data_IF_218237092491
#
_entry.id   IF_218237092491
#
_cell.length_a   1.000
_cell.length_b   1.000
_cell.length_c   1.000
_cell.angle_alpha   90.00
_cell.angle_beta   90.00
_cell.angle_gamma   90.00
#
_symmetry.space_group_name_H-M   'P 1'
#
loop_
_entity.id
_entity.type
_entity.pdbx_description
1 polymer ?
#
# COMPACT_ATOMS: atom_id res chain seq x y z
N UNK A 1 0.66 -26.93 4.21
CA UNK A 1 1.62 -25.64 3.68
C UNK A 1 0.07 -24.32 3.34
N UNK A 2 -0.79 -24.24 3.54
CA UNK A 2 -2.43 -23.60 3.65
C UNK A 2 -1.67 -21.93 4.38
N UNK A 3 -1.54 -22.43 5.85
CA UNK A 3 -1.08 -20.82 6.68
C UNK A 3 -0.03 -20.31 6.00
N UNK A 4 1.70 -20.64 5.66
CA UNK A 4 2.23 -20.01 4.80
C UNK A 4 1.53 -18.98 3.98
N UNK A 5 1.15 -19.39 2.83
CA UNK A 5 0.34 -18.66 1.70
C UNK A 5 -0.20 -17.17 2.73
N UNK A 6 -1.15 -17.85 4.09
CA UNK A 6 -1.92 -16.33 4.38
C UNK A 6 -0.85 -15.71 5.10
N UNK A 7 -0.28 -16.21 5.45
CA UNK A 7 0.80 -15.15 6.48
C UNK A 7 1.55 -14.22 5.16
N UNK A 8 2.22 -14.85 4.24
CA UNK A 8 2.74 -13.97 3.09
C UNK A 8 1.97 -12.82 2.67
N UNK A 9 0.51 -13.56 2.47
CA UNK A 9 -0.35 -12.59 1.92
C UNK A 9 -0.33 -11.42 3.23
N UNK A 10 -1.22 -11.53 4.26
CA UNK A 10 -0.56 -10.69 5.46
C UNK A 10 -0.17 -9.30 5.25
N UNK A 11 1.28 -10.22 5.65
CA UNK A 11 2.42 -9.58 5.36
C UNK A 11 2.82 -8.55 4.27
N UNK A 12 2.68 -8.87 2.95
CA UNK A 12 2.77 -8.60 1.82
C UNK A 12 1.83 -7.58 1.77
N UNK A 13 0.82 -7.51 1.62
CA UNK A 13 -0.65 -6.51 2.32
C UNK A 13 0.05 -5.23 3.06
N UNK A 14 0.81 -5.45 4.51
CA UNK A 14 0.85 -4.92 5.34
C UNK A 14 2.03 -4.26 4.82
N UNK A 15 3.10 -4.43 4.16
CA UNK A 15 4.14 -4.18 3.78
C UNK A 15 3.93 -3.32 2.76
N UNK A 16 2.79 -3.20 1.88
CA UNK A 16 2.37 -2.31 0.70
C UNK A 16 1.99 -1.01 1.68
N UNK A 17 0.96 -1.19 2.68
CA UNK A 17 -0.11 -0.21 3.38
C UNK A 17 1.02 0.43 4.38
N UNK A 18 2.45 -0.13 4.93
CA UNK A 18 3.41 0.96 5.24
C UNK A 18 4.00 2.01 4.63
N UNK A 19 4.63 1.09 2.98
CA UNK A 19 4.80 1.44 2.25
C UNK A 19 3.77 3.27 1.65
N UNK A 20 3.08 2.65 1.12
CA UNK A 20 1.87 3.15 0.79
C UNK A 20 1.62 4.53 2.07
N UNK A 21 1.81 4.40 3.22
CA UNK A 21 1.23 5.44 4.08
C UNK A 21 2.58 6.13 4.47
N UNK A 22 3.91 5.82 4.43
CA UNK A 22 4.86 6.65 4.22
C UNK A 22 5.03 7.18 3.47
N UNK A 23 5.06 7.11 1.86
CA UNK A 23 4.92 7.68 0.72
C UNK A 23 3.88 9.09 0.50
N UNK A 24 2.57 8.62 1.29
CA UNK A 24 2.19 10.00 1.73
C UNK A 24 2.61 10.87 2.62
N UNK A 25 3.50 10.56 3.93
CA UNK A 25 3.44 11.39 5.02
C UNK A 25 4.69 11.88 4.14
N UNK A 26 5.76 11.29 3.67
CA UNK A 26 6.80 11.86 3.23
C UNK A 26 6.69 12.91 1.99
N UNK A 27 5.65 12.61 1.25
CA UNK A 27 4.63 13.68 0.13
C UNK A 27 4.46 14.92 0.68
N UNK A 28 3.87 14.87 1.94
CA UNK A 28 3.40 15.84 2.75
C UNK A 28 4.63 17.01 3.53
N UNK A 29 5.52 15.97 3.57
CA UNK A 29 6.93 16.66 3.68
C UNK A 29 7.78 17.30 2.74
N UNK A 30 7.48 17.32 1.48
CA UNK A 30 7.93 17.44 0.17
C UNK A 30 9.53 16.92 -0.10
N UNK A 31 8.96 15.14 0.76
CA UNK A 31 9.85 13.86 0.18
C UNK A 31 10.20 13.02 -0.85
N UNK A 32 10.90 12.86 -1.56
CA UNK A 32 10.04 12.21 -2.90
C UNK A 32 10.88 10.77 -3.16
N UNK A 33 9.84 9.80 -2.90
CA UNK A 33 10.57 8.42 -3.14
C UNK A 33 11.26 8.21 -4.22
N UNK A 34 12.29 8.04 -4.80
CA UNK A 34 12.50 7.85 -5.92
C UNK A 34 11.83 6.65 -6.76
N UNK A 35 11.02 5.64 -6.10
CA UNK A 35 10.46 4.44 -7.11
C UNK A 35 9.47 5.58 -7.31
N UNK A 36 8.74 6.07 -6.82
CA UNK A 36 7.66 7.04 -7.35
C UNK A 36 7.96 8.36 -7.98
N UNK A 37 9.19 8.54 -8.27
CA UNK A 37 9.48 10.00 -9.58
C UNK A 37 9.17 9.84 -10.45
N UNK A 38 8.65 8.57 -11.29
CA UNK A 38 8.17 8.41 -13.00
C UNK A 38 6.86 9.00 -12.61
N UNK A 39 5.86 9.17 -11.66
CA UNK A 39 4.25 9.37 -11.75
C UNK A 39 4.58 10.71 -10.91
N UNK A 40 5.84 11.18 -10.16
CA UNK A 40 5.33 12.39 -9.98
C UNK A 40 6.15 13.91 -10.84
N UNK A 41 6.30 12.91 -12.23
CA UNK A 41 6.24 13.48 -13.10
C UNK A 41 5.28 14.23 -14.10
N UNK A 42 4.28 13.64 -13.59
CA UNK A 42 2.93 13.67 -14.09
C UNK A 42 2.28 14.67 -13.45
N UNK A 43 2.40 15.38 -12.49
CA UNK A 43 1.86 16.58 -11.89
C UNK A 43 1.53 16.12 -10.02
N UNK A 44 1.85 16.96 -9.39
CA UNK A 44 1.56 16.60 -7.97
C UNK A 44 -0.17 16.23 -7.67
N UNK A 45 -1.13 16.67 -8.78
CA UNK A 45 -2.63 15.64 -8.70
C UNK A 45 -2.16 14.22 -8.75
N UNK A 46 -1.89 13.65 -10.06
CA UNK A 46 -1.69 12.31 -10.23
C UNK A 46 -1.34 11.51 -9.19
N UNK A 47 -0.06 12.21 -8.56
CA UNK A 47 0.98 11.52 -8.08
C UNK A 47 -0.07 11.10 -6.52
N UNK A 48 -0.85 12.45 -6.33
CA UNK A 48 -1.85 12.11 -5.14
C UNK A 48 -2.54 11.11 -5.07
N UNK A 49 -3.07 10.99 -6.32
CA UNK A 49 -4.38 9.90 -6.80
C UNK A 49 -3.82 8.76 -6.74
N UNK A 50 -2.60 8.38 -7.55
CA UNK A 50 -1.86 7.07 -7.79
C UNK A 50 -1.42 6.70 -5.84
N UNK A 51 -0.78 7.55 -5.38
CA UNK A 51 -0.50 7.32 -3.81
C UNK A 51 -1.59 6.57 -3.40
N UNK A 52 -2.99 7.67 -3.06
CA UNK A 52 -4.13 7.45 -2.71
C UNK A 52 -4.29 5.61 -3.36
N UNK A 53 -4.48 4.99 -4.29
CA UNK A 53 -5.41 4.17 -4.65
C UNK A 53 -3.84 3.12 -4.34
N UNK A 54 -2.69 3.43 -3.95
CA UNK A 54 -1.57 2.32 -3.38
C UNK A 54 -2.11 2.00 -1.99
N UNK A 55 -2.91 3.02 -1.43
CA UNK A 55 -3.06 2.72 0.24
C UNK A 55 -4.47 1.64 0.22
N UNK A 56 -5.65 2.09 -0.90
CA UNK A 56 -6.73 1.58 -0.62
C UNK A 56 -6.48 0.35 -1.44
N UNK A 57 -5.40 -0.25 -2.25
CA UNK A 57 -5.55 -1.50 -2.43
C UNK A 57 -4.56 -2.21 -1.34
N UNK A 58 -3.73 -1.86 -0.80
CA UNK A 58 -2.77 -2.42 0.46
C UNK A 58 -4.00 -2.09 1.76
N UNK A 59 -5.14 -1.41 1.63
CA UNK A 59 -5.77 -1.52 2.55
C UNK A 59 -7.23 -2.90 2.27
N UNK A 60 -7.51 -3.03 1.29
CA UNK A 60 -8.23 -4.29 0.37
C UNK A 60 -7.73 -5.47 0.90
N UNK A 61 -6.48 -5.87 0.85
CA UNK A 61 -5.67 -7.02 0.49
C UNK A 61 -5.60 -7.56 2.47
N UNK A 62 -4.92 -6.50 2.92
CA UNK A 62 -5.38 -6.84 4.32
C UNK A 62 -6.70 -7.42 4.87
N UNK A 63 -7.54 -6.57 4.19
CA UNK A 63 -8.93 -6.83 5.14
C UNK A 63 -9.83 -8.25 4.24
N UNK A 64 -9.31 -8.61 3.11
CA UNK A 64 -9.26 -10.05 2.58
C UNK A 64 -8.97 -10.73 3.20
N UNK A 65 -7.47 -10.81 3.34
CA UNK A 65 -6.56 -11.64 4.17
C UNK A 65 -7.02 -12.21 5.81
N UNK A 66 -7.75 -10.54 5.98
CA UNK A 66 -8.34 -11.03 7.57
C UNK A 66 -9.78 -11.60 7.69
N UNK A 67 -10.31 -11.15 6.63
CA UNK A 67 -11.98 -11.62 6.31
C UNK A 67 -11.93 -13.00 6.13
N UNK A 68 -11.35 -13.57 5.43
CA UNK A 68 -10.28 -15.40 5.28
C UNK A 68 -9.84 -15.98 7.09
N UNK A 69 -9.67 -14.97 8.19
CA UNK A 69 -9.56 -15.61 9.12
C UNK A 69 -10.55 -15.77 10.15
N UNK A 70 -11.59 -14.90 9.92
CA UNK A 70 -12.91 -14.59 10.66
C UNK A 70 -14.07 -15.75 10.43
N UNK A 71 -13.91 -17.15 9.96
CA UNK A 71 -14.29 -18.27 9.82
C UNK A 71 -13.72 -19.24 10.17
N UNK A 72 -13.33 -19.32 11.60
CA UNK A 72 -12.71 -20.37 12.57
C UNK A 72 -13.46 -19.80 14.07
#
# INVERSE_FOLDING_TARGET
>A
MENRKKAIMLLSGFILFVIGMLSLILSLVGIHLLILKPVESFGFFYASIIKLSFIITGLILAFMGSSNNKML
#
